data_IF_554733832922
#
_entry.id   IF_554733832922
#
_cell.length_a   1.000
_cell.length_b   1.000
_cell.length_c   1.000
_cell.angle_alpha   90.00
_cell.angle_beta   90.00
_cell.angle_gamma   90.00
#
_symmetry.space_group_name_H-M   'P 1'
#
loop_
_entity.id
_entity.type
_entity.pdbx_description
1 polymer ?
#
# COMPACT_ATOMS: atom_id res chain seq x y z
N UNK A 1 -14.47 -8.82 -33.39
CA UNK A 1 -15.48 -8.38 -32.86
C UNK A 1 -15.13 -7.07 -33.49
N UNK A 2 -16.00 -6.14 -33.63
CA UNK A 2 -16.16 -4.55 -33.53
C UNK A 2 -15.83 -4.12 -32.16
N UNK A 3 -15.05 -3.04 -32.11
CA UNK A 3 -13.95 -2.40 -30.86
C UNK A 3 -15.13 -1.16 -30.97
N UNK A 4 -16.06 -1.39 -29.89
CA UNK A 4 -17.27 -0.33 -29.73
C UNK A 4 -17.67 -0.59 -27.78
N UNK A 5 -18.42 0.55 -27.85
CA UNK A 5 -18.67 0.50 -26.35
C UNK A 5 -20.00 -0.30 -25.62
N UNK A 6 -20.45 -1.32 -26.79
CA UNK A 6 -21.64 -2.27 -26.30
C UNK A 6 -20.56 -3.52 -25.88
N UNK A 7 -19.70 -3.63 -26.88
CA UNK A 7 -19.06 -5.00 -26.90
C UNK A 7 -18.29 -4.78 -25.79
N UNK A 8 -16.80 -4.00 -25.52
CA UNK A 8 -16.69 -3.70 -24.49
C UNK A 8 -17.36 -3.78 -23.18
N UNK A 9 -18.70 -3.34 -22.78
CA UNK A 9 -19.79 -3.22 -21.67
C UNK A 9 -19.90 -4.50 -21.52
N UNK A 10 -19.86 -5.53 -22.80
CA UNK A 10 -20.41 -6.94 -22.29
C UNK A 10 -19.19 -7.85 -22.21
N UNK A 11 -18.23 -7.32 -22.47
CA UNK A 11 -16.81 -8.30 -22.03
C UNK A 11 -16.49 -7.75 -20.78
N UNK A 12 -17.16 -6.71 -20.47
CA UNK A 12 -15.81 -6.25 -18.85
C UNK A 12 -16.48 -6.81 -17.71
N UNK A 13 -17.57 -7.55 -17.78
CA UNK A 13 -18.21 -9.03 -16.98
C UNK A 13 -17.13 -9.80 -16.75
N UNK A 14 -16.31 -10.10 -17.64
CA UNK A 14 -15.57 -11.61 -18.02
C UNK A 14 -14.10 -10.93 -17.91
N UNK A 15 -13.83 -9.66 -18.18
CA UNK A 15 -12.36 -9.06 -18.12
C UNK A 15 -11.86 -8.21 -17.05
N UNK A 16 -12.14 -8.58 -15.96
CA UNK A 16 -11.79 -8.12 -14.50
C UNK A 16 -10.16 -7.85 -14.69
N UNK A 17 -9.85 -6.57 -14.42
CA UNK A 17 -8.25 -6.44 -15.02
C UNK A 17 -7.15 -6.92 -13.75
N UNK A 18 -7.93 -7.18 -12.72
CA UNK A 18 -6.80 -8.13 -12.17
C UNK A 18 -6.17 -9.32 -12.63
N UNK A 19 -7.05 -9.89 -13.76
CA UNK A 19 -7.01 -11.50 -14.30
C UNK A 19 -7.13 -12.04 -16.03
N UNK A 20 -7.63 -10.78 -16.58
CA UNK A 20 -7.70 -10.70 -17.43
C UNK A 20 -7.91 -9.38 -18.25
N UNK A 21 -7.76 -9.15 -19.88
CA UNK A 21 -7.11 -8.10 -20.62
C UNK A 21 -8.09 -8.62 -21.85
N UNK A 22 -8.85 -7.19 -22.39
CA UNK A 22 -9.16 -7.58 -23.46
C UNK A 22 -8.53 -7.01 -24.79
N UNK A 23 -7.57 -7.91 -25.66
CA UNK A 23 -7.36 -7.83 -26.39
C UNK A 23 -8.03 -6.97 -27.74
N UNK A 24 -6.91 -6.10 -27.94
CA UNK A 24 -7.42 -5.31 -29.42
C UNK A 24 -6.36 -4.97 -30.39
N UNK A 25 -6.32 -5.06 -31.81
CA UNK A 25 -5.60 -5.03 -32.51
C UNK A 25 -5.93 -3.72 -33.15
N UNK A 26 -5.26 -2.78 -33.84
CA UNK A 26 -5.50 -1.82 -34.90
C UNK A 26 -4.88 -2.72 -36.19
N UNK A 27 -5.95 -2.52 -37.27
CA UNK A 27 -5.89 -2.71 -38.40
C UNK A 27 -5.90 -1.49 -38.94
N UNK A 28 -4.22 -1.80 -39.94
CA UNK A 28 -4.29 -0.49 -40.69
C UNK A 28 -5.74 0.40 -41.30
N UNK A 29 -6.60 -0.80 -42.40
CA UNK A 29 -7.30 -0.73 -42.94
C UNK A 29 -8.89 0.08 -42.39
N UNK A 30 -9.14 -1.20 -41.55
CA UNK A 30 -10.22 -1.48 -40.86
C UNK A 30 -10.78 -0.56 -39.06
N UNK A 31 -9.18 -0.02 -38.68
CA UNK A 31 -9.63 0.77 -37.22
C UNK A 31 -9.00 -0.65 -36.30
N UNK A 32 -9.69 -0.36 -35.15
CA UNK A 32 -9.25 -1.04 -34.25
C UNK A 32 -10.48 -2.22 -33.62
N UNK A 33 -10.06 -3.65 -33.80
CA UNK A 33 -10.61 -4.73 -33.58
C UNK A 33 -10.54 -5.72 -32.20
N UNK A 34 -11.59 -5.76 -31.68
CA UNK A 34 -10.94 -6.98 -30.00
C UNK A 34 -11.04 -8.23 -30.97
N UNK A 35 -9.71 -8.74 -30.88
CA UNK A 35 -9.59 -10.13 -31.26
C UNK A 35 -9.68 -11.18 -30.19
N UNK A 36 -9.78 -11.08 -28.44
CA UNK A 36 -10.07 -11.57 -27.65
C UNK A 36 -10.30 -11.50 -26.45
N UNK A 37 -10.17 -12.70 -25.46
CA UNK A 37 -9.34 -12.07 -24.25
C UNK A 37 -7.80 -12.56 -23.52
N UNK A 38 -7.55 -12.38 -22.72
CA UNK A 38 -6.00 -12.57 -22.67
C UNK A 38 -5.89 -13.23 -20.76
N UNK A 39 -6.09 -13.92 -20.67
CA UNK A 39 -6.03 -14.42 -19.06
C UNK A 39 -4.66 -14.55 -18.33
N UNK A 40 -4.25 -13.64 -17.72
CA UNK A 40 -3.00 -13.86 -16.84
C UNK A 40 -2.76 -14.94 -15.99
N UNK A 41 -4.24 -15.41 -15.16
CA UNK A 41 -4.35 -15.98 -13.98
C UNK A 41 -3.84 -15.23 -12.91
N UNK A 42 -3.64 -16.27 -11.65
CA UNK A 42 -3.71 -15.97 -10.19
C UNK A 42 -1.85 -14.77 -10.28
N UNK A 43 -1.22 -14.69 -11.16
CA UNK A 43 -0.25 -14.14 -10.64
C UNK A 43 -0.10 -12.54 -10.87
N UNK A 44 -0.72 -12.47 -11.90
CA UNK A 44 -1.13 -10.56 -12.10
C UNK A 44 -1.84 -10.29 -10.58
N UNK A 45 -3.35 -10.90 -10.32
CA UNK A 45 -3.64 -10.08 -9.02
C UNK A 45 -2.53 -10.14 -8.05
N UNK A 46 -1.81 -11.15 -7.69
CA UNK A 46 -0.50 -10.94 -6.56
C UNK A 46 0.09 -9.89 -6.65
N UNK A 47 0.47 -9.65 -8.17
CA UNK A 47 1.30 -8.77 -8.66
C UNK A 47 0.57 -7.50 -8.52
N UNK A 48 -0.38 -6.81 -8.36
CA UNK A 48 -0.99 -5.88 -8.57
C UNK A 48 -1.84 -5.52 -6.98
N UNK A 49 -2.02 -6.36 -6.07
CA UNK A 49 -1.65 -6.18 -4.83
C UNK A 49 -0.65 -6.41 -4.28
N UNK A 50 0.38 -6.04 -5.04
CA UNK A 50 1.56 -5.80 -3.84
C UNK A 50 2.27 -7.09 -3.40
N UNK A 51 1.91 -8.76 -4.35
CA UNK A 51 2.68 -9.93 -4.32
C UNK A 51 3.80 -9.89 -4.65
N UNK A 52 4.57 -11.13 -3.87
CA UNK A 52 5.66 -10.86 -4.28
C UNK A 52 6.03 -11.63 -5.46
N UNK A 53 5.23 -12.47 -6.05
CA UNK A 53 5.20 -13.21 -7.29
C UNK A 53 5.67 -12.63 -8.35
N UNK A 54 6.83 -12.98 -9.17
CA UNK A 54 7.49 -12.83 -10.97
C UNK A 54 6.27 -13.42 -11.64
N UNK A 55 5.29 -12.08 -11.22
CA UNK A 55 4.14 -11.93 -12.39
C UNK A 55 4.89 -11.66 -13.81
N UNK A 56 4.48 -12.76 -14.34
CA UNK A 56 4.71 -12.42 -16.21
C UNK A 56 4.24 -10.54 -16.07
N UNK A 57 5.27 -9.55 -16.70
CA UNK A 57 4.96 -8.55 -16.42
C UNK A 57 3.79 -8.57 -17.66
N UNK A 58 2.41 -7.01 -17.87
CA UNK A 58 2.10 -7.07 -18.41
C UNK A 58 2.43 -6.94 -19.89
N UNK A 59 1.72 -7.44 -20.91
CA UNK A 59 2.18 -7.55 -22.25
C UNK A 59 2.82 -5.88 -22.75
N UNK A 60 3.95 -6.54 -23.91
CA UNK A 60 5.10 -5.19 -24.14
C UNK A 60 4.05 -4.76 -25.07
N UNK A 61 2.46 -4.12 -25.08
CA UNK A 61 1.88 -3.55 -25.61
C UNK A 61 0.93 -2.20 -24.65
N UNK A 62 0.23 -1.19 -25.31
CA UNK A 62 -0.36 -0.62 -24.81
C UNK A 62 -1.37 -1.06 -23.53
N UNK A 63 -1.43 -0.80 -22.34
CA UNK A 63 -2.13 -1.55 -21.68
C UNK A 63 -3.47 -0.36 -21.15
N UNK A 64 -4.69 -0.36 -21.07
CA UNK A 64 -5.63 1.05 -20.30
C UNK A 64 -6.46 0.41 -19.20
N UNK A 65 -6.31 0.84 -17.86
CA UNK A 65 -7.21 0.28 -17.12
C UNK A 65 -8.47 1.43 -16.88
N UNK A 66 -9.48 0.68 -16.73
CA UNK A 66 -10.86 2.09 -16.63
C UNK A 66 -10.89 1.86 -14.98
N UNK A 67 -10.49 2.70 -13.98
CA UNK A 67 -10.86 2.67 -12.45
C UNK A 67 -12.38 3.20 -12.33
N UNK A 68 -12.74 4.18 -13.00
CA UNK A 68 -14.04 4.63 -12.77
C UNK A 68 -14.17 5.51 -13.69
N UNK A 69 -15.84 6.23 -13.43
CA UNK A 69 -16.09 7.33 -14.86
C UNK A 69 -15.30 8.42 -14.99
N UNK A 70 -14.44 8.59 -16.35
CA UNK A 70 -13.29 9.87 -16.18
C UNK A 70 -12.34 9.32 -15.57
N UNK A 71 -12.05 8.05 -15.48
CA UNK A 71 -10.51 7.90 -15.07
C UNK A 71 -9.84 6.25 -15.25
N UNK A 72 -8.85 6.70 -16.44
CA UNK A 72 -8.00 6.11 -16.92
C UNK A 72 -6.41 5.55 -16.05
N UNK A 73 -6.05 4.53 -16.00
CA UNK A 73 -4.55 4.17 -15.96
C UNK A 73 -3.97 3.70 -17.31
N UNK A 74 -2.69 4.17 -18.08
CA UNK A 74 -2.65 3.62 -19.29
C UNK A 74 -0.79 3.57 -18.91
N UNK A 75 -0.66 2.29 -19.40
CA UNK A 75 1.03 1.92 -19.11
C UNK A 75 1.58 0.85 -20.38
N UNK A 76 2.56 0.76 -20.33
CA UNK A 76 2.79 -0.62 -21.55
C UNK A 76 4.27 -1.38 -20.90
N UNK A 77 3.86 -2.89 -20.60
CA UNK A 77 4.65 -3.41 -19.84
C UNK A 77 4.81 -3.34 -18.51
N UNK A 78 5.96 -2.54 -18.12
CA UNK A 78 5.78 -2.51 -15.90
C UNK A 78 6.22 -0.77 -16.22
N UNK A 79 6.02 -0.20 -17.36
CA UNK A 79 6.03 1.14 -17.27
C UNK A 79 4.73 2.18 -17.36
N UNK A 80 4.53 2.99 -16.21
CA UNK A 80 3.32 3.67 -16.22
C UNK A 80 3.84 4.61 -17.55
N UNK A 81 2.72 5.08 -17.71
CA UNK A 81 2.66 6.15 -19.08
C UNK A 81 1.82 7.51 -18.66
N UNK A 82 1.09 7.28 -17.69
CA UNK A 82 -0.12 8.54 -17.40
C UNK A 82 -1.57 7.95 -16.48
N UNK A 83 -1.95 8.98 -15.89
CA UNK A 83 -3.01 8.54 -15.58
C UNK A 83 -4.24 9.89 -15.93
N UNK A 84 -5.58 9.29 -16.44
CA UNK A 84 -6.00 10.77 -16.07
C UNK A 84 -7.22 10.20 -15.38
N UNK A 85 -7.84 11.64 -14.76
CA UNK A 85 -8.62 11.52 -13.69
C UNK A 85 -9.13 13.26 -13.63
N UNK A 86 -10.57 13.67 -13.33
CA UNK A 86 -10.76 15.06 -13.28
C UNK A 86 -10.74 15.68 -14.72
N UNK A 87 -10.49 14.81 -16.25
CA UNK A 87 -10.48 15.60 -17.35
C UNK A 87 -8.87 15.79 -17.19
N UNK A 88 -7.94 15.93 -16.31
CA UNK A 88 -6.59 15.77 -16.71
C UNK A 88 -6.27 14.66 -16.87
N UNK A 89 -4.99 14.71 -17.39
CA UNK A 89 -3.73 14.08 -17.72
C UNK A 89 -2.58 14.19 -16.58
N UNK A 90 -2.38 13.10 -15.94
CA UNK A 90 -1.43 13.25 -14.92
C UNK A 90 -0.22 12.24 -15.22
N UNK A 91 0.76 13.10 -15.32
CA UNK A 91 2.48 12.08 -15.21
C UNK A 91 2.53 11.34 -14.66
N UNK A 92 3.14 10.27 -14.19
CA UNK A 92 3.47 9.40 -13.19
C UNK A 92 4.11 10.06 -12.16
N UNK A 93 3.37 10.39 -11.36
CA UNK A 93 3.77 11.43 -10.53
C UNK A 93 4.49 10.45 -9.17
N UNK A 94 5.35 11.06 -8.13
CA UNK A 94 5.74 11.22 -6.71
C UNK A 94 5.42 9.41 -6.56
N UNK A 95 6.24 8.26 -6.18
CA UNK A 95 6.09 7.20 -5.54
C UNK A 95 6.80 7.92 -4.40
N UNK A 96 6.33 7.79 -3.16
CA UNK A 96 6.27 8.06 -1.59
C UNK A 96 6.99 7.21 -0.88
N UNK A 97 7.07 6.26 -1.48
CA UNK A 97 7.64 5.34 -1.18
C UNK A 97 9.41 5.16 -1.59
N UNK A 98 9.37 5.47 -2.31
CA UNK A 98 10.90 6.27 -2.90
C UNK A 98 11.17 7.86 -1.95
N UNK A 99 10.58 8.47 -1.00
CA UNK A 99 11.14 9.39 -0.22
C UNK A 99 12.20 8.83 1.09
N UNK A 100 12.78 9.74 1.20
CA UNK A 100 13.45 10.01 2.28
C UNK A 100 12.60 10.07 3.45
N UNK A 101 12.34 10.92 3.85
CA UNK A 101 11.72 11.13 4.93
C UNK A 101 10.51 9.80 5.35
N UNK A 102 10.05 8.98 4.25
CA UNK A 102 8.87 8.03 4.70
C UNK A 102 9.99 6.84 4.84
N UNK A 103 10.99 6.42 4.47
CA UNK A 103 12.21 5.58 4.55
C UNK A 103 12.80 5.88 6.05
N UNK A 104 13.11 6.93 6.47
CA UNK A 104 13.59 7.66 8.15
C UNK A 104 12.04 7.34 8.72
N UNK A 105 11.10 7.65 8.64
CA UNK A 105 10.02 7.37 9.58
C UNK A 105 10.25 5.97 9.90
N UNK A 106 10.23 4.71 9.03
CA UNK A 106 10.16 3.35 9.30
C UNK A 106 11.55 2.87 10.24
N UNK A 107 12.60 3.69 9.84
CA UNK A 107 14.11 3.53 10.38
C UNK A 107 14.32 2.38 11.66
N UNK A 108 13.77 3.16 12.23
CA UNK A 108 13.97 2.60 13.71
C UNK A 108 13.58 0.79 13.55
N UNK A 109 12.12 0.94 12.94
CA UNK A 109 11.25 -0.56 12.86
C UNK A 109 12.11 -1.33 12.09
N UNK A 110 13.13 -0.89 11.27
CA UNK A 110 14.03 -1.63 10.39
C UNK A 110 15.11 -2.05 11.51
N UNK A 111 15.83 -1.42 11.94
CA UNK A 111 16.41 -1.86 12.70
C UNK A 111 15.85 -2.66 13.93
N UNK A 112 15.15 -3.08 14.53
CA UNK A 112 14.95 -3.95 15.47
C UNK A 112 14.33 -4.95 14.59
N UNK A 113 13.76 -5.23 13.50
CA UNK A 113 13.45 -6.57 13.10
C UNK A 113 14.53 -6.83 12.70
N UNK A 114 15.86 -6.40 12.06
CA UNK A 114 17.20 -6.84 12.17
C UNK A 114 17.58 -7.41 13.23
N UNK A 115 17.42 -6.43 14.18
CA UNK A 115 17.95 -7.02 15.67
C UNK A 115 17.34 -8.78 16.27
N UNK A 116 15.81 -8.70 16.35
CA UNK A 116 15.66 -9.68 16.21
C UNK A 116 15.42 -10.99 15.54
N UNK A 117 15.82 -10.90 14.17
CA UNK A 117 16.42 -11.86 13.18
C UNK A 117 17.76 -12.59 13.46
N UNK A 118 18.52 -11.52 14.02
CA UNK A 118 20.05 -11.65 14.78
C UNK A 118 19.56 -12.57 15.69
N UNK A 119 19.17 -12.07 16.70
CA UNK A 119 18.82 -13.15 17.46
C UNK A 119 18.35 -14.64 17.56
N UNK A 120 17.31 -14.65 16.58
CA UNK A 120 16.97 -15.71 15.71
C UNK A 120 18.08 -17.04 15.27
N UNK A 121 19.09 -15.74 14.69
CA UNK A 121 19.93 -16.60 13.63
C UNK A 121 21.32 -17.13 14.98
N UNK A 122 21.39 -16.80 15.69
CA UNK A 122 22.54 -16.95 16.69
C UNK A 122 22.17 -18.01 17.52
N UNK A 123 20.57 -18.25 17.78
CA UNK A 123 19.89 -19.47 18.37
C UNK A 123 19.90 -21.19 17.22
N UNK A 124 19.92 -20.63 16.37
CA UNK A 124 19.51 -21.10 15.16
C UNK A 124 21.00 -22.63 15.27
N UNK A 125 20.38 -24.24 14.87
CA UNK A 125 21.14 -25.09 14.66
C UNK A 125 21.95 -25.10 13.58
N UNK A 126 21.45 -24.80 12.75
CA UNK A 126 21.94 -24.68 11.05
C UNK A 126 22.32 -23.32 10.91
N UNK A 127 23.26 -23.30 10.27
CA UNK A 127 23.63 -22.23 9.65
C UNK A 127 22.27 -21.30 8.88
N UNK A 128 22.09 -19.96 8.70
CA UNK A 128 21.35 -18.83 8.33
C UNK A 128 22.37 -18.27 7.22
N UNK A 129 22.02 -17.95 5.84
CA UNK A 129 21.94 -16.81 5.44
C UNK A 129 22.26 -15.45 5.69
N UNK A 130 23.21 -14.78 4.73
CA UNK A 130 23.01 -12.93 5.65
C UNK A 130 21.94 -12.60 4.84
N UNK A 131 21.08 -11.30 5.26
CA UNK A 131 20.05 -11.07 4.90
C UNK A 131 20.24 -9.49 4.25
N UNK A 132 20.32 -8.85 3.20
CA UNK A 132 20.48 -8.01 2.32
C UNK A 132 20.15 -7.12 3.11
N UNK A 133 20.31 -5.67 3.48
CA UNK A 133 20.11 -4.46 4.19
C UNK A 133 18.72 -4.01 3.79
N UNK A 134 18.61 -3.98 2.47
CA UNK A 134 17.37 -3.45 2.16
C UNK A 134 16.36 -4.39 2.03
N UNK A 135 16.19 -5.54 2.16
CA UNK A 135 14.83 -6.60 1.86
C UNK A 135 13.97 -6.27 3.27
N UNK A 136 13.75 -5.56 4.60
CA UNK A 136 13.58 -5.46 5.38
C UNK A 136 12.71 -4.34 4.94
N UNK A 137 13.40 -3.51 4.64
CA UNK A 137 12.87 -1.70 3.74
C UNK A 137 11.70 -2.70 2.86
N UNK A 138 12.43 -3.01 1.58
CA UNK A 138 10.91 -3.51 0.84
C UNK A 138 9.59 -4.40 0.97
N UNK A 139 10.10 -5.45 2.03
CA UNK A 139 8.93 -5.88 2.73
C UNK A 139 8.12 -5.05 3.23
N UNK A 140 8.30 -4.16 4.15
CA UNK A 140 7.49 -2.99 4.75
C UNK A 140 6.86 -2.70 3.51
N UNK A 141 7.84 -1.68 2.69
CA UNK A 141 6.59 -1.04 1.49
C UNK A 141 6.23 -1.90 0.90
N UNK A 142 6.27 -3.34 0.39
CA UNK A 142 5.11 -3.73 -0.44
C UNK A 142 4.37 -4.18 0.64
N UNK A 143 4.05 -4.56 2.16
CA UNK A 143 3.18 -4.46 2.95
C UNK A 143 2.48 -3.22 2.94
N UNK A 144 2.35 -2.13 3.12
CA UNK A 144 1.82 -0.84 3.20
C UNK A 144 0.96 -0.89 1.53
N UNK A 145 1.73 -1.05 0.72
CA UNK A 145 1.15 -1.13 -0.91
C UNK A 145 -0.01 -1.99 -0.82
N UNK A 146 0.00 -3.48 -0.27
CA UNK A 146 -0.95 -4.38 -0.09
C UNK A 146 -1.91 -3.76 0.65
N UNK A 147 -1.81 -3.26 1.50
CA UNK A 147 -2.93 -2.84 2.78
C UNK A 147 -4.06 -1.76 1.62
N UNK A 148 -2.55 -0.43 0.93
CA UNK A 148 -3.35 0.52 0.09
C UNK A 148 -4.22 -0.05 -0.77
N UNK A 149 -3.97 -1.44 -1.48
CA UNK A 149 -4.26 -1.41 -2.53
C UNK A 149 -5.71 -2.55 -2.65
N UNK A 150 -5.88 -2.93 -1.50
CA UNK A 150 -6.50 -3.90 -0.71
C UNK A 150 -8.10 -2.52 -0.50
N UNK A 151 -7.32 -2.05 0.24
CA UNK A 151 -8.39 -0.81 0.86
C UNK A 151 -9.30 -0.03 -0.31
N UNK A 152 -8.64 0.28 -1.70
CA UNK A 152 -8.87 0.97 -3.03
C UNK A 152 -10.00 -0.28 -3.59
N UNK A 153 -9.79 -1.49 -3.54
CA UNK A 153 -10.39 -1.95 -4.34
C UNK A 153 -11.82 -2.78 -3.87
N UNK A 154 -12.39 -2.03 -2.08
CA UNK A 154 -13.27 -1.67 -1.80
C UNK A 154 -14.17 -0.40 -2.30
N UNK A 155 -13.63 0.35 -2.84
CA UNK A 155 -14.14 1.37 -3.30
C UNK A 155 -15.50 2.35 -2.24
N UNK A 156 -15.00 2.11 -0.38
CA UNK A 156 -15.72 2.79 0.20
C UNK A 156 -14.69 4.06 0.85
N UNK A 157 -13.36 4.35 0.63
CA UNK A 157 -12.26 4.55 0.98
C UNK A 157 -12.16 5.01 2.49
N UNK A 158 -10.98 4.88 3.59
CA UNK A 158 -10.90 4.68 4.27
C UNK A 158 -9.57 5.09 4.96
N UNK A 159 -9.46 5.49 6.49
CA UNK A 159 -8.03 6.26 7.09
C UNK A 159 -7.85 4.83 7.84
N UNK A 160 -6.28 4.87 7.71
CA UNK A 160 -5.23 4.11 8.18
C UNK A 160 -4.48 4.97 9.29
N UNK A 161 -4.52 5.16 10.55
CA UNK A 161 -3.88 5.91 11.56
C UNK A 161 -2.73 4.98 11.92
N UNK A 162 -1.41 5.70 11.66
CA UNK A 162 -0.13 4.61 11.82
C UNK A 162 0.76 5.81 13.08
N UNK A 163 0.79 5.00 14.40
CA UNK A 163 1.28 5.49 15.39
C UNK A 163 2.43 4.79 15.94
N UNK A 164 3.57 6.02 16.27
CA UNK A 164 4.37 4.94 17.24
C UNK A 164 4.40 4.00 17.94
N UNK A 165 5.08 2.86 18.18
CA UNK A 165 4.71 1.87 19.11
C UNK A 165 4.64 2.29 20.76
N UNK A 166 5.42 3.22 21.34
CA UNK A 166 5.59 3.57 22.51
C UNK A 166 4.03 4.22 22.59
N UNK A 167 3.39 4.98 21.99
CA UNK A 167 1.91 5.19 22.21
C UNK A 167 1.04 4.38 22.23
N UNK A 168 1.11 3.14 21.40
CA UNK A 168 0.28 2.29 21.62
C UNK A 168 -0.61 1.73 22.82
N UNK A 169 -0.25 2.28 24.04
CA UNK A 169 -0.95 1.85 25.47
C UNK A 169 -1.74 3.01 25.55
N UNK A 170 -1.45 4.32 24.96
CA UNK A 170 -1.91 5.73 25.39
C UNK A 170 -3.45 5.25 24.39
N UNK A 171 -3.10 5.29 22.72
CA UNK A 171 -4.15 5.02 22.30
C UNK A 171 -5.30 3.76 22.53
N UNK A 172 -4.69 2.77 23.09
CA UNK A 172 -6.05 1.79 23.39
C UNK A 172 -6.65 1.84 24.70
N UNK A 173 -5.98 2.89 25.25
CA UNK A 173 -6.79 3.51 26.63
C UNK A 173 -7.55 5.08 26.30
N UNK A 174 -8.60 5.10 26.97
CA UNK A 174 -9.18 6.66 27.39
C UNK A 174 -8.12 7.81 26.89
N UNK A 175 -8.56 8.24 26.07
CA UNK A 175 -7.78 9.27 25.81
C UNK A 175 -8.75 10.52 24.90
N UNK A 176 -7.87 11.83 24.98
CA UNK A 176 -8.47 13.25 24.17
C UNK A 176 -8.87 12.77 22.77
N UNK A 177 -7.78 12.35 21.94
CA UNK A 177 -7.56 12.48 20.55
C UNK A 177 -8.15 11.95 19.83
N UNK A 178 -8.71 9.80 20.22
CA UNK A 178 -9.07 9.64 19.15
C UNK A 178 -9.41 7.95 20.49
N UNK A 179 -11.21 7.62 19.92
CA UNK A 179 -11.68 6.34 20.79
C UNK A 179 -11.43 5.07 19.80
N UNK A 180 -11.08 3.99 20.02
CA UNK A 180 -11.04 3.21 19.13
C UNK A 180 -11.98 1.83 19.65
N UNK A 181 -13.26 2.12 18.52
CA UNK A 181 -14.47 1.58 19.13
C UNK A 181 -14.14 -0.54 19.43
N UNK A 182 -13.54 -1.14 18.46
CA UNK A 182 -13.09 -2.11 18.43
C UNK A 182 -11.89 -2.82 18.56
N UNK A 183 -11.33 -2.58 19.58
CA UNK A 183 -10.17 -2.67 19.88
C UNK A 183 -9.67 -4.35 19.88
N UNK A 184 -8.45 -4.49 19.61
CA UNK A 184 -7.58 -5.94 19.62
C UNK A 184 -6.34 -5.87 20.98
N UNK A 185 -7.40 -6.72 21.57
CA UNK A 185 -7.02 -6.95 23.16
C UNK A 185 -5.66 -8.26 23.26
N UNK A 186 -6.06 -9.60 22.48
CA UNK A 186 -4.97 -10.07 22.46
C UNK A 186 -3.67 -10.00 22.00
N UNK A 187 -2.57 -10.51 22.35
CA UNK A 187 -1.37 -10.39 21.58
C UNK A 187 -1.17 -10.22 20.73
N UNK A 188 -1.63 -12.03 20.24
CA UNK A 188 -1.24 -12.88 19.11
C UNK A 188 -2.21 -12.04 17.66
N UNK A 189 -3.37 -11.70 17.42
CA UNK A 189 -3.84 -11.20 16.49
C UNK A 189 -3.55 -9.84 16.00
N UNK A 190 -3.11 -9.32 17.32
CA UNK A 190 -2.73 -7.81 17.33
C UNK A 190 -1.19 -7.73 16.56
N UNK A 191 -0.31 -8.54 16.69
CA UNK A 191 0.93 -8.73 16.20
C UNK A 191 0.76 -9.61 15.19
N UNK A 192 0.41 -9.93 14.48
CA UNK A 192 0.10 -11.41 13.40
C UNK A 192 0.83 -10.59 12.52
N UNK A 193 0.33 -9.66 11.72
CA UNK A 193 1.35 -8.95 10.93
C UNK A 193 2.93 -8.53 10.70
N UNK A 194 3.75 -7.97 12.50
CA UNK A 194 5.01 -8.01 12.25
C UNK A 194 5.07 -9.44 12.48
N UNK A 195 4.44 -10.59 12.66
CA UNK A 195 5.41 -11.51 13.01
C UNK A 195 4.81 -12.63 12.05
N UNK A 196 4.20 -12.54 10.86
CA UNK A 196 4.70 -12.88 9.59
C UNK A 196 5.76 -12.33 8.77
N UNK A 197 5.74 -10.75 9.10
CA UNK A 197 7.06 -10.33 8.18
C UNK A 197 8.57 -11.15 8.83
N UNK A 198 8.72 -11.61 10.14
CA UNK A 198 9.88 -11.45 10.95
C UNK A 198 9.86 -13.10 10.33
N UNK A 199 8.87 -13.93 10.65
CA UNK A 199 8.65 -15.20 10.14
C UNK A 199 9.30 -15.39 8.54
N UNK A 200 8.73 -14.76 7.70
CA UNK A 200 9.35 -14.44 6.45
C UNK A 200 10.95 -14.39 6.26
N UNK A 201 11.79 -13.42 7.04
CA UNK A 201 12.75 -13.05 7.00
C UNK A 201 13.73 -14.10 7.54
N UNK A 202 13.33 -14.91 8.44
CA UNK A 202 13.66 -15.93 9.51
C UNK A 202 14.12 -17.38 8.22
N UNK A 203 12.76 -17.58 7.41
CA UNK A 203 12.56 -18.64 6.86
C UNK A 203 13.38 -18.46 5.17
N UNK A 204 13.59 -17.18 5.16
CA UNK A 204 14.61 -17.13 3.49
C UNK A 204 16.53 -17.34 3.89
N UNK A 205 16.12 -16.64 5.36
CA UNK A 205 17.77 -16.87 5.81
C UNK A 205 18.13 -18.68 6.21
N UNK A 206 16.77 -19.07 6.41
CA UNK A 206 17.24 -20.49 6.97
C UNK A 206 17.43 -21.72 5.93
N UNK A 207 16.76 -21.56 4.43
CA UNK A 207 16.51 -22.20 3.19
C UNK A 207 17.28 -22.39 2.65
N UNK A 208 17.94 -20.85 2.49
CA UNK A 208 18.79 -20.40 1.53
C UNK A 208 20.75 -20.92 2.21
N UNK A 209 20.50 -21.39 3.83
CA UNK A 209 21.62 -21.78 4.43
C UNK A 209 22.82 -21.22 3.95
N UNK A 210 23.89 -22.04 4.30
CA UNK A 210 25.21 -21.84 3.59
C UNK A 210 25.80 -21.45 1.87
N UNK A 211 24.35 -21.81 1.72
CA UNK A 211 24.59 -21.87 -0.36
C UNK A 211 24.62 -20.41 -0.69
N UNK A 212 23.95 -19.69 0.06
CA UNK A 212 23.73 -17.87 -0.82
C UNK A 212 24.37 -17.00 0.65
N UNK A 213 25.30 -16.68 0.29
CA UNK A 213 26.21 -15.47 1.18
C UNK A 213 25.42 -14.68 1.85
N UNK A 214 24.27 -13.92 0.93
CA UNK A 214 23.65 -12.78 0.76
C UNK A 214 21.96 -13.42 0.12
N UNK A 215 21.20 -13.16 1.13
CA UNK A 215 19.41 -12.86 0.41
C UNK A 215 18.59 -11.56 0.40
N UNK A 216 18.51 -11.48 -0.63
CA UNK A 216 17.42 -10.43 -1.15
C UNK A 216 16.30 -10.45 -1.50
N UNK A 217 15.85 -9.31 -2.51
CA UNK A 217 14.61 -8.93 -2.88
C UNK A 217 13.89 -10.17 -3.77
N UNK A 218 15.16 -10.48 -4.49
CA UNK A 218 14.66 -11.24 -5.89
C UNK A 218 14.90 -12.56 -5.71
N UNK A 219 15.29 -13.07 -4.48
CA UNK A 219 15.59 -14.68 -3.54
C UNK A 219 13.89 -14.34 -3.21
N UNK A 220 13.22 -13.56 -2.47
CA UNK A 220 11.83 -13.29 -2.21
C UNK A 220 11.36 -13.74 -3.22
N UNK A 221 11.41 -12.95 -4.54
CA UNK A 221 10.29 -13.12 -5.52
C UNK A 221 10.71 -14.37 -6.47
N UNK A 222 11.29 -14.99 -6.09
CA UNK A 222 11.89 -15.93 -7.13
C UNK A 222 11.53 -17.71 -6.07
N UNK A 223 11.41 -17.73 -5.26
CA UNK A 223 11.28 -18.64 -4.73
C UNK A 223 10.33 -19.25 -4.59
N UNK A 224 10.47 -20.48 -4.83
CA UNK A 224 8.88 -21.62 -5.18
C UNK A 224 9.20 -22.43 -3.37
N UNK A 225 9.38 -22.03 -2.56
CA UNK A 225 9.71 -22.76 -1.74
C UNK A 225 8.29 -22.89 -0.85
N UNK A 226 7.61 -23.64 -0.79
CA UNK A 226 5.99 -24.12 -0.59
C UNK A 226 5.94 -23.35 0.90
N UNK A 227 6.84 -23.02 1.86
CA UNK A 227 6.82 -22.45 3.35
C UNK A 227 6.99 -20.90 3.08
N UNK A 228 7.76 -20.49 1.89
CA UNK A 228 7.57 -18.82 1.80
C UNK A 228 6.09 -18.48 0.90
N UNK A 229 5.54 -19.31 0.00
CA UNK A 229 4.23 -19.28 -0.41
C UNK A 229 3.36 -19.68 0.53
N UNK A 230 2.97 -20.39 1.86
CA UNK A 230 2.12 -20.41 2.59
C UNK A 230 2.24 -18.90 3.17
N UNK A 231 3.27 -18.19 3.66
CA UNK A 231 3.59 -16.96 4.60
C UNK A 231 3.56 -15.84 3.46
N UNK A 232 3.30 -15.63 2.19
CA UNK A 232 2.71 -14.81 1.65
C UNK A 232 1.60 -14.98 1.57
N UNK A 233 0.73 -15.92 1.27
CA UNK A 233 -0.72 -15.94 1.21
C UNK A 233 -1.77 -15.60 2.88
N UNK A 234 -0.10 -15.84 4.47
CA UNK A 234 -1.17 -15.94 4.89
C UNK A 234 -0.67 -13.96 5.48
N UNK A 235 0.22 -13.36 4.49
CA UNK A 235 0.24 -11.78 4.72
C UNK A 235 -0.76 -11.44 3.53
N UNK A 236 -1.05 -12.14 2.79
CA UNK A 236 -2.04 -11.51 1.20
C UNK A 236 -3.14 -11.10 2.39
N UNK A 237 -3.98 -12.53 2.75
CA UNK A 237 -5.43 -12.40 3.73
C UNK A 237 -5.18 -11.85 5.40
N UNK A 238 -3.95 -11.36 5.44
CA UNK A 238 -4.44 -10.26 6.69
C UNK A 238 -3.87 -8.92 6.13
N UNK A 239 -3.55 -8.75 5.03
CA UNK A 239 -3.46 -7.43 4.43
C UNK A 239 -5.14 -7.45 3.80
N UNK A 240 -6.12 -8.14 3.79
CA UNK A 240 -7.37 -8.32 2.89
C UNK A 240 -8.38 -7.80 4.05
N UNK A 241 -8.00 -8.77 5.48
CA UNK A 241 -8.89 -8.24 6.79
C UNK A 241 -8.46 -7.24 7.15
N UNK A 242 -6.83 -6.33 7.00
CA UNK A 242 -7.21 -4.69 7.37
C UNK A 242 -7.55 -3.81 7.07
N UNK A 243 -7.58 -3.96 5.33
CA UNK A 243 -7.86 -3.32 4.27
C UNK A 243 -9.90 -3.60 4.62
N UNK A 244 -10.55 -4.62 4.57
CA UNK A 244 -12.00 -4.91 4.90
C UNK A 244 -12.37 -3.96 6.41
N UNK A 245 -11.62 -4.22 7.23
CA UNK A 245 -11.63 -3.49 7.96
C UNK A 245 -12.06 -1.82 8.31
N UNK A 246 -11.24 -1.47 7.67
CA UNK A 246 -11.08 0.22 7.19
C UNK A 246 -12.49 0.54 6.28
N UNK A 247 -13.21 -0.41 5.94
CA UNK A 247 -14.96 -0.24 5.38
C UNK A 247 -15.90 -0.23 6.36
N UNK A 248 -15.27 -0.03 7.66
CA UNK A 248 -15.67 0.55 9.06
C UNK A 248 -16.15 1.98 8.89
N UNK A 249 -17.17 2.57 9.41
CA UNK A 249 -16.99 4.06 9.71
C UNK A 249 -15.86 3.72 10.92
N UNK A 250 -14.70 5.22 10.64
CA UNK A 250 -14.17 5.78 11.33
C UNK A 250 -12.58 4.97 10.90
N UNK A 251 -11.68 5.27 11.97
CA UNK A 251 -10.13 4.57 11.07
C UNK A 251 -9.94 3.29 11.61
N UNK A 252 -8.73 2.86 11.22
CA UNK A 252 -7.81 1.47 11.47
C UNK A 252 -7.12 2.44 12.10
N UNK A 253 -6.15 1.70 12.87
CA UNK A 253 -5.30 2.25 13.54
C UNK A 253 -3.96 1.15 14.07
N UNK A 254 -3.20 1.31 13.92
CA UNK A 254 -1.99 0.10 13.14
C UNK A 254 -0.53 1.39 13.89
N UNK A 255 0.09 0.34 14.37
CA UNK A 255 1.70 0.66 14.66
C UNK A 255 2.59 0.61 13.80
N UNK A 256 4.06 1.36 13.55
CA UNK A 256 5.06 1.38 12.76
C UNK A 256 5.13 0.01 12.85
N UNK A 257 5.05 -0.65 13.71
CA UNK A 257 5.48 -2.33 13.88
C UNK A 257 4.66 -3.19 12.79
N UNK A 258 3.24 -3.03 12.10
CA UNK A 258 2.30 -3.32 11.97
C UNK A 258 1.45 -4.26 12.52
N UNK A 259 1.30 -3.70 13.68
CA UNK A 259 0.69 -4.25 15.08
C UNK A 259 -0.70 -3.22 14.82
N UNK A 260 -2.04 -4.47 14.95
CA UNK A 260 -3.13 -3.79 14.60
C UNK A 260 -3.90 -3.51 16.19
N UNK A 261 -3.97 -2.43 16.22
CA UNK A 261 -4.66 -1.82 17.44
C UNK A 261 -6.05 -1.72 17.52
N UNK A 262 -6.78 -1.77 16.52
CA UNK A 262 -8.32 -1.52 16.62
C UNK A 262 -8.75 -1.19 15.20
N UNK A 263 -9.97 -0.80 15.05
CA UNK A 263 -11.05 -0.17 14.12
C UNK A 263 -12.13 0.02 14.91
N UNK A 264 -12.45 1.10 13.51
CA UNK A 264 -13.89 2.04 14.06
C UNK A 264 -13.17 3.37 14.84
N UNK A 265 -12.55 3.54 14.66
CA UNK A 265 -11.45 4.76 15.63
C UNK A 265 -12.17 6.09 15.21
N UNK A 266 -12.90 6.79 16.05
CA UNK A 266 -13.49 8.27 15.86
C UNK A 266 -12.12 8.90 16.39
N UNK A 267 -11.93 10.14 15.61
CA UNK A 267 -10.99 11.03 15.82
C UNK A 267 -11.43 12.11 16.80
N UNK A 268 -11.13 12.60 17.54
CA UNK A 268 -11.63 13.88 18.78
C UNK A 268 -11.35 14.88 18.13
N UNK A 269 -10.01 15.36 17.98
CA UNK A 269 -8.87 16.47 18.08
C UNK A 269 -10.16 17.78 17.59
N UNK A 270 -10.63 18.06 18.13
CA UNK A 270 -11.97 19.26 17.69
C UNK A 270 -10.82 20.56 18.57
N UNK A 271 -10.13 20.43 19.65
CA UNK A 271 -9.39 21.74 20.00
C UNK A 271 -8.11 22.13 19.67
N UNK A 272 -7.91 21.45 18.37
CA UNK A 272 -6.96 22.07 17.56
C UNK A 272 -7.58 22.64 16.51
N UNK A 273 -6.83 23.87 17.07
CA UNK A 273 -7.27 25.65 15.33
C UNK A 273 -6.57 25.00 14.63
N UNK A 274 -6.54 24.22 13.58
CA UNK A 274 -6.08 23.55 12.06
C UNK A 274 -6.85 24.23 10.98
N UNK A 275 -6.62 25.51 10.78
CA UNK A 275 -7.15 26.06 9.55
C UNK A 275 -6.70 25.42 8.04
N UNK A 276 -5.17 25.94 8.38
CA UNK A 276 -4.20 25.50 6.98
C UNK A 276 -3.91 24.46 7.09
N UNK A 277 -3.31 23.70 5.79
CA UNK A 277 -2.67 22.44 5.86
C UNK A 277 -1.20 22.65 4.31
N UNK A 278 -0.55 22.27 4.58
CA UNK A 278 0.54 22.38 3.66
C UNK A 278 0.48 20.98 2.42
N UNK A 279 -0.07 21.08 1.56
CA UNK A 279 0.13 20.25 0.35
C UNK A 279 1.55 20.20 -0.14
N UNK A 280 2.37 19.23 0.09
CA UNK A 280 3.08 18.83 -0.95
C UNK A 280 3.45 18.85 -2.64
N UNK A 281 4.41 19.58 -3.09
CA UNK A 281 4.40 19.79 -4.54
C UNK A 281 5.84 18.79 -5.05
N UNK A 282 6.58 18.34 -3.92
CA UNK A 282 7.51 17.54 -4.31
C UNK A 282 8.14 16.45 -3.12
N UNK A 283 8.59 14.94 -3.84
CA UNK A 283 8.69 13.87 -2.76
C UNK A 283 8.90 14.07 -1.08
N UNK A 284 10.27 15.19 -1.25
CA UNK A 284 10.21 15.55 0.36
C UNK A 284 10.01 16.69 0.76
N UNK A 285 9.00 16.68 0.19
CA UNK A 285 8.01 18.09 0.61
C UNK A 285 8.61 19.45 0.89
N UNK A 286 9.60 20.16 0.33
CA UNK A 286 10.36 20.98 0.42
C UNK A 286 9.57 22.10 -0.37
N UNK A 287 8.71 22.40 -1.17
CA UNK A 287 8.16 22.90 -1.97
C UNK A 287 6.69 22.35 -1.44
N UNK A 288 5.79 23.10 -1.15
CA UNK A 288 4.31 23.40 -0.77
C UNK A 288 3.51 24.43 -1.23
N UNK A 289 2.24 23.85 -0.93
CA UNK A 289 1.42 25.11 -1.23
C UNK A 289 0.09 25.08 -0.06
N UNK A 290 0.00 26.17 0.76
CA UNK A 290 -1.44 26.41 1.89
C UNK A 290 -2.42 26.38 1.12
N UNK A 291 -3.66 25.35 2.11
CA UNK A 291 -4.73 25.16 1.57
C UNK A 291 -5.53 24.97 2.84
N UNK A 292 -6.64 25.55 2.67
CA UNK A 292 -7.48 26.00 3.89
C UNK A 292 -8.05 24.33 3.89
N UNK A 293 -7.73 23.92 5.32
CA UNK A 293 -8.73 22.42 5.53
C UNK A 293 -10.71 22.20 5.49
N UNK A 294 -10.82 23.76 5.50
CA UNK A 294 -12.51 23.80 5.33
C UNK A 294 -12.55 23.34 3.59
N UNK A 295 -12.02 23.13 2.90
CA UNK A 295 -11.89 23.36 1.42
C UNK A 295 -12.31 21.65 1.59
N UNK A 296 -11.91 20.50 2.32
CA UNK A 296 -11.62 19.37 2.18
C UNK A 296 -13.16 18.71 3.25
N UNK A 297 -13.29 17.64 2.61
CA UNK A 297 -14.08 16.70 3.64
C UNK A 297 -13.70 16.25 5.05
N UNK A 298 -15.03 15.28 5.77
CA UNK A 298 -14.61 15.43 7.35
C UNK A 298 -13.20 14.41 7.45
N UNK A 299 -13.20 13.38 6.79
CA UNK A 299 -11.87 12.49 6.50
C UNK A 299 -10.88 12.88 7.02
N UNK A 300 -10.85 13.94 6.20
CA UNK A 300 -9.32 14.46 5.97
C UNK A 300 -9.22 15.82 6.80
N UNK A 301 -10.40 16.11 6.99
CA UNK A 301 -10.13 17.33 8.06
C UNK A 301 -9.69 16.32 9.33
N UNK A 302 -10.60 15.26 9.78
CA UNK A 302 -9.95 14.56 11.14
C UNK A 302 -8.71 13.69 11.08
N UNK A 303 -8.17 13.66 10.35
CA UNK A 303 -6.53 12.46 9.51
C UNK A 303 -6.06 13.69 9.84
N UNK A 304 -5.85 15.13 9.47
CA UNK A 304 -5.05 16.48 9.72
C UNK A 304 -4.89 16.65 11.04
N UNK A 305 -5.89 16.97 11.85
CA UNK A 305 -6.40 17.10 13.17
C UNK A 305 -5.61 16.16 14.38
N UNK A 306 -5.56 14.77 13.56
CA UNK A 306 -4.56 13.59 14.59
C UNK A 306 -3.32 13.83 14.36
N UNK A 307 -2.85 14.23 12.93
CA UNK A 307 -1.51 14.69 12.73
C UNK A 307 -1.09 15.56 13.45
N UNK A 308 -1.75 16.95 13.94
CA UNK A 308 -1.36 18.37 14.36
C UNK A 308 -1.59 17.93 15.86
N UNK A 309 -2.29 17.07 16.41
CA UNK A 309 -2.11 16.64 17.80
C UNK A 309 -1.08 15.70 18.30
N UNK A 310 -0.91 14.94 17.29
CA UNK A 310 0.35 14.11 17.45
C UNK A 310 1.51 14.61 16.01
N UNK A 311 2.58 14.74 16.51
CA UNK A 311 3.48 14.84 15.67
C UNK A 311 4.46 14.17 14.89
N UNK A 312 4.04 12.87 15.67
CA UNK A 312 4.48 11.68 15.15
C UNK A 312 3.80 10.21 14.83
N UNK A 313 2.63 10.79 14.64
CA UNK A 313 1.55 10.22 13.73
C UNK A 313 1.73 10.71 12.39
N UNK A 314 1.14 9.41 11.41
CA UNK A 314 1.23 8.94 10.02
C UNK A 314 -0.23 8.80 9.98
N UNK A 315 -1.02 10.13 9.23
CA UNK A 315 -2.21 9.27 8.40
C UNK A 315 -1.95 8.88 7.16
N UNK A 316 -3.06 7.84 6.37
CA UNK A 316 -3.40 7.18 5.24
C UNK A 316 -4.71 7.20 4.99
N UNK A 317 -5.07 8.49 3.96
CA UNK A 317 -6.51 8.85 3.61
C UNK A 317 -6.56 8.39 2.42
N UNK A 318 -7.33 7.27 2.43
CA UNK A 318 -8.13 6.75 0.86
C UNK A 318 -9.76 7.64 0.73
N UNK A 319 -9.81 8.37 -0.07
CA UNK A 319 -10.76 8.60 -0.62
C UNK A 319 -12.09 7.55 -1.34
N UNK A 320 -13.28 7.85 -2.02
CA UNK A 320 -14.17 7.16 -2.18
C UNK A 320 -13.84 6.92 -3.72
N UNK A 321 -13.21 7.88 -4.66
CA UNK A 321 -12.87 7.71 -5.73
C UNK A 321 -11.57 7.27 -6.21
N UNK A 322 -10.31 6.76 -4.72
CA UNK A 322 -9.62 6.18 -4.84
C UNK A 322 -8.06 6.86 -4.62
N UNK A 323 -8.19 8.15 -4.43
CA UNK A 323 -6.86 8.72 -4.52
C UNK A 323 -6.43 8.42 -3.01
N UNK A 324 -5.05 8.73 -2.81
CA UNK A 324 -4.76 8.32 -1.66
C UNK A 324 -4.08 9.37 -1.05
N UNK A 325 -4.08 9.65 -0.23
CA UNK A 325 -3.11 10.56 0.61
C UNK A 325 -1.92 10.32 2.15
N UNK A 326 -1.18 10.89 1.99
CA UNK A 326 -0.18 10.90 2.94
C UNK A 326 -0.07 12.06 4.05
N UNK A 327 -0.63 12.10 5.04
CA UNK A 327 -0.28 13.35 5.88
C UNK A 327 -0.06 12.97 7.40
N UNK A 328 1.17 13.91 7.54
CA UNK A 328 1.71 14.02 8.81
C UNK A 328 2.25 15.49 8.96
N UNK A 329 3.09 15.81 10.30
CA UNK A 329 3.41 17.12 10.92
C UNK A 329 4.94 16.71 10.51
N UNK A 330 5.31 18.10 9.25
CA UNK A 330 6.53 18.78 8.86
C UNK A 330 6.68 20.06 9.14
N UNK A 331 7.82 20.58 9.75
CA UNK A 331 7.81 22.03 9.45
C UNK A 331 7.11 22.92 9.67
N UNK A 332 6.85 22.91 10.92
CA UNK A 332 5.42 23.55 12.41
C UNK A 332 3.87 23.47 11.38
N UNK A 333 3.81 22.22 9.87
CA UNK A 333 2.31 22.43 10.08
C UNK A 333 2.20 20.88 9.80
N UNK A 334 0.45 20.54 9.78
CA UNK A 334 0.18 19.72 8.99
C UNK A 334 0.60 19.56 7.23
N UNK A 335 1.73 18.17 6.98
CA UNK A 335 1.91 18.43 5.79
C UNK A 335 1.01 17.38 4.25
N UNK A 336 0.51 17.52 3.82
CA UNK A 336 0.09 16.13 3.08
C UNK A 336 0.78 16.14 1.72
N UNK A 337 1.23 14.66 1.37
CA UNK A 337 1.25 14.28 -0.10
C UNK A 337 0.10 13.81 -0.92
N UNK A 338 -0.17 14.06 -2.04
CA UNK A 338 -1.01 13.22 -3.15
C UNK A 338 -0.32 11.99 -3.23
N UNK A 339 -0.53 11.08 -2.88
CA UNK A 339 -0.03 9.60 -3.92
C UNK A 339 -1.11 8.93 -5.14
N UNK A 340 -1.14 9.90 -5.95
CA UNK A 340 -1.22 9.46 -7.47
C UNK A 340 -1.47 7.71 -7.97
N UNK A 341 -2.60 7.60 -8.08
CA UNK A 341 -3.36 6.38 -8.43
C UNK A 341 -2.02 5.14 -9.60
N UNK A 342 -1.16 5.20 -9.36
CA UNK A 342 0.16 4.04 -10.03
C UNK A 342 0.23 3.03 -9.59
N UNK A 343 -0.66 3.35 -8.67
CA UNK A 343 -0.25 1.49 -7.46
C UNK A 343 -0.94 0.45 -8.48
N UNK A 344 -1.83 0.54 -9.56
CA UNK A 344 -2.39 -0.34 -10.97
C UNK A 344 -0.96 -0.90 -11.78
N UNK A 345 0.01 0.00 -11.84
CA UNK A 345 0.78 -0.50 -12.70
C UNK A 345 2.64 -0.92 -12.15
N UNK A 346 2.35 0.55 -10.77
CA UNK A 346 3.80 0.30 -10.30
C UNK A 346 4.28 -0.25 -9.11
N UNK A 347 3.07 -0.79 -8.70
CA UNK A 347 3.31 -2.25 -7.46
C UNK A 347 4.25 -3.22 -7.85
N UNK A 348 4.40 -3.15 -9.54
CA UNK A 348 5.57 -4.24 -9.95
C UNK A 348 6.79 -4.27 -9.94
N UNK A 349 7.23 -3.04 -9.09
CA UNK A 349 9.08 -2.81 -8.76
C UNK A 349 9.12 -2.79 -7.49
#
# INVERSE_FOLDING_TARGET
LEFNALELRRLSSAAHFSRTLIGVRIDPNDGPEIWGLVHSGPRWLHAIHGGRGSAPPLPDALTISVTGPGELDVGKGREVIGHLAEGRVFEPSLNLFQSEWLQEWFASIRQERLEIHEEAKKEAAEPWAELEPDLTRVIGQHMMKRLIAGMRAFHHGGTLVVVPPEMADMFCSENPYLSIKYGFVDSEPRARFRTLIITVMNTLAKIAGDQHSIIGWRDYQQTTNPDIIKLDEAIFEMSHLVAALSTVDGAVVLTRRFELLGFGAEIHCESTDLNFVAKALDLEGDHSVIESVHAVGTRHRSAYRICNAHKDVLSIILSQDGNVQFARWKDDNVMYWDQQAAFNFASIY
#
